data_IF_873931658717
#
_entry.id   IF_873931658717
#
_cell.length_a   1.000
_cell.length_b   1.000
_cell.length_c   1.000
_cell.angle_alpha   90.00
_cell.angle_beta   90.00
_cell.angle_gamma   90.00
#
_symmetry.space_group_name_H-M   'P 1'
#
loop_
_entity.id
_entity.type
_entity.pdbx_description
1 polymer ?
#
# COMPACT_ATOMS: atom_id res chain seq x y z
N UNK A 1 14.82 -2.55 9.60
CA UNK A 1 15.32 -1.65 9.70
C UNK A 1 15.26 -0.29 8.84
N UNK A 2 14.98 1.15 8.88
CA UNK A 2 15.20 2.23 7.96
C UNK A 2 17.19 2.36 7.80
N UNK A 3 17.90 2.28 7.14
CA UNK A 3 19.06 2.13 6.66
C UNK A 3 19.54 3.81 6.92
N UNK A 4 19.95 3.83 7.95
CA UNK A 4 20.59 5.39 7.96
C UNK A 4 19.78 5.98 9.68
N UNK A 5 20.47 7.21 10.03
CA UNK A 5 19.37 7.88 11.36
C UNK A 5 18.21 8.73 10.93
N UNK A 6 17.07 7.53 11.29
CA UNK A 6 15.96 8.49 10.80
C UNK A 6 15.40 9.49 12.02
N UNK A 7 14.84 10.39 11.52
CA UNK A 7 14.22 11.30 12.73
C UNK A 7 13.23 10.63 13.50
N UNK A 8 12.83 11.41 14.16
CA UNK A 8 11.89 10.78 15.52
C UNK A 8 10.54 10.58 15.16
N UNK A 9 9.87 11.48 14.22
CA UNK A 9 9.09 11.30 13.49
C UNK A 9 8.47 10.10 12.47
N UNK A 10 9.68 9.33 11.60
CA UNK A 10 9.99 7.96 11.38
C UNK A 10 9.98 7.30 11.80
N UNK A 11 10.53 7.40 13.74
CA UNK A 11 10.59 5.99 14.68
C UNK A 11 9.01 5.90 14.64
N UNK A 12 8.41 7.16 14.99
CA UNK A 12 6.85 7.13 15.96
C UNK A 12 5.78 6.09 14.35
N UNK A 13 6.14 6.90 13.60
CA UNK A 13 5.31 6.81 12.03
C UNK A 13 5.39 5.03 11.69
N UNK A 14 7.03 4.04 12.06
CA UNK A 14 7.12 3.38 12.17
C UNK A 14 6.38 2.40 13.42
N UNK A 15 6.30 2.64 14.78
CA UNK A 15 5.69 2.09 15.99
C UNK A 15 4.77 1.90 15.36
N UNK A 16 4.05 2.66 15.20
CA UNK A 16 2.56 3.00 15.05
C UNK A 16 1.80 1.56 14.12
N UNK A 17 2.65 2.21 12.63
CA UNK A 17 2.38 1.10 11.71
C UNK A 17 1.98 -0.34 11.84
N UNK A 18 3.09 -0.36 12.62
CA UNK A 18 3.55 -1.91 13.55
C UNK A 18 2.53 -2.38 13.99
N UNK A 19 2.43 -1.43 14.79
CA UNK A 19 1.00 -2.07 15.94
C UNK A 19 -0.08 -1.68 15.37
N UNK A 20 -0.67 -1.47 14.03
CA UNK A 20 -1.83 -0.94 13.18
C UNK A 20 -1.53 -2.04 12.01
N UNK A 21 -0.47 -3.22 12.20
CA UNK A 21 -0.42 -4.69 11.19
C UNK A 21 -0.20 -4.01 10.14
N UNK A 22 -0.07 -2.84 9.45
CA UNK A 22 0.76 -2.30 8.02
C UNK A 22 1.60 -3.25 7.94
N UNK A 23 2.00 -3.65 6.84
CA UNK A 23 3.19 -4.36 5.97
C UNK A 23 3.15 -3.99 4.62
N UNK A 24 4.46 -3.93 4.16
CA UNK A 24 4.89 -3.40 3.57
C UNK A 24 4.97 -4.82 1.92
N UNK A 25 4.25 -5.51 1.72
CA UNK A 25 4.52 -6.56 0.47
C UNK A 25 4.75 -5.93 -0.48
N UNK A 26 5.69 -6.55 -1.65
CA UNK A 26 6.07 -6.41 -2.73
C UNK A 26 6.03 -7.19 -3.73
N UNK A 27 5.27 -6.38 -5.02
CA UNK A 27 4.89 -7.89 -5.94
C UNK A 27 5.34 -7.27 -7.54
N UNK A 28 6.24 -7.96 -8.10
CA UNK A 28 6.62 -7.59 -9.84
C UNK A 28 5.04 -7.58 -10.14
N UNK A 29 4.82 -6.38 -10.91
CA UNK A 29 3.44 -5.94 -11.83
C UNK A 29 4.46 -5.45 -13.42
N UNK A 30 4.00 -5.34 -13.90
CA UNK A 30 4.34 -4.80 -15.34
C UNK A 30 4.18 -3.45 -15.23
N UNK A 31 4.71 -2.68 -15.91
CA UNK A 31 5.21 -0.82 -15.80
C UNK A 31 3.76 -0.44 -16.13
N UNK A 32 3.47 -0.91 -17.77
CA UNK A 32 2.12 -0.52 -18.34
C UNK A 32 0.97 -0.37 -17.36
N UNK A 33 0.51 -2.14 -16.35
CA UNK A 33 -0.48 -1.68 -15.52
C UNK A 33 -0.66 -0.89 -14.11
N UNK A 34 0.64 -1.00 -13.36
CA UNK A 34 0.86 -0.23 -12.29
C UNK A 34 0.73 1.20 -12.52
N UNK A 35 1.21 1.92 -13.73
CA UNK A 35 0.94 3.38 -14.22
C UNK A 35 -0.18 3.71 -14.62
N UNK A 36 -1.16 2.78 -15.05
CA UNK A 36 -2.64 2.94 -15.82
C UNK A 36 -3.34 2.71 -13.94
N UNK A 37 -2.85 1.40 -13.62
CA UNK A 37 -3.61 1.76 -11.93
C UNK A 37 -3.55 3.41 -11.42
N UNK A 38 -2.20 3.82 -11.64
CA UNK A 38 -2.31 4.79 -10.47
C UNK A 38 -2.69 6.37 -10.98
N UNK A 39 -2.67 5.68 -12.24
CA UNK A 39 -3.25 7.13 -13.24
C UNK A 39 -5.25 7.32 -13.32
N UNK A 40 -5.59 5.97 -12.82
CA UNK A 40 -6.82 5.76 -12.82
C UNK A 40 -7.33 5.96 -11.01
N UNK A 41 -6.94 5.45 -10.07
CA UNK A 41 -6.58 6.25 -8.89
C UNK A 41 -6.88 7.77 -8.63
N UNK A 42 -5.63 8.79 -9.35
CA UNK A 42 -5.82 9.35 -9.46
C UNK A 42 -6.99 10.48 -10.08
N UNK A 43 -7.07 10.06 -11.02
CA UNK A 43 -7.98 10.34 -11.56
C UNK A 43 -9.73 10.41 -10.81
N UNK A 44 -9.48 8.95 -10.51
CA UNK A 44 -10.96 8.79 -9.31
C UNK A 44 -10.79 10.36 -8.08
N UNK A 45 -9.61 10.32 -7.29
CA UNK A 45 -9.13 10.84 -6.24
C UNK A 45 -9.36 9.80 -5.34
N UNK A 46 -9.24 8.74 -5.44
CA UNK A 46 -8.53 7.39 -4.67
C UNK A 46 -7.61 7.61 -4.40
N UNK A 47 -7.30 6.53 -2.56
CA UNK A 47 -5.75 6.37 -2.40
C UNK A 47 -5.37 5.20 -3.40
N UNK A 48 -4.19 4.58 -3.65
CA UNK A 48 -4.07 3.59 -4.47
C UNK A 48 -3.95 2.24 -3.48
N UNK A 49 -3.76 2.44 -1.97
CA UNK A 49 -3.75 1.96 -1.26
C UNK A 49 -4.97 1.33 -0.85
N UNK A 50 -5.99 2.09 -0.66
CA UNK A 50 -7.32 1.39 -0.64
C UNK A 50 -8.18 1.02 -1.36
N UNK A 51 -8.08 1.28 -2.83
CA UNK A 51 -8.01 0.74 -4.11
C UNK A 51 -7.81 -0.69 -3.84
N UNK A 52 -6.76 -0.52 -4.07
CA UNK A 52 -5.56 -2.00 -3.67
C UNK A 52 -6.22 -2.88 -2.58
N UNK A 53 -6.58 -2.56 -1.57
CA UNK A 53 -6.79 -3.24 -0.01
C UNK A 53 -8.49 -3.61 -1.07
N UNK A 54 -9.43 -2.52 -1.46
CA UNK A 54 -11.09 -2.74 -1.93
C UNK A 54 -10.84 -4.65 -2.61
N UNK A 55 -9.99 -4.10 -3.95
CA UNK A 55 -9.75 -5.71 -4.68
C UNK A 55 -8.93 -6.96 -3.93
N UNK A 56 -8.15 -7.03 -3.78
CA UNK A 56 -7.98 -8.15 -2.21
C UNK A 56 -8.58 -8.57 -1.46
N UNK A 57 -9.65 -8.00 -0.76
CA UNK A 57 -10.32 -8.25 0.44
C UNK A 57 -11.79 -8.92 -1.02
N UNK A 58 -12.23 -8.12 -1.82
CA UNK A 58 -13.61 -8.75 -2.63
C UNK A 58 -12.94 -10.40 -3.25
N UNK A 59 -11.40 -10.42 -4.02
CA UNK A 59 -11.20 -11.32 -4.26
C UNK A 59 -11.08 -12.45 -2.96
N UNK A 60 -10.59 -12.39 -2.23
CA UNK A 60 -10.56 -12.95 -0.69
C UNK A 60 -11.81 -13.30 -0.23
N UNK A 61 -13.28 -12.73 -0.18
CA UNK A 61 -14.46 -12.99 -0.11
C UNK A 61 -14.68 -13.75 -1.00
N UNK A 62 -14.74 -13.82 -2.57
CA UNK A 62 -15.25 -14.49 -3.37
C UNK A 62 -14.65 -15.96 -4.14
N UNK A 63 -13.42 -16.27 -3.12
CA UNK A 63 -12.68 -17.21 -3.33
C UNK A 63 -12.46 -17.96 -1.59
N UNK A 64 -13.52 -17.84 -0.86
CA UNK A 64 -13.33 -18.33 0.40
C UNK A 64 -14.19 -19.98 0.92
#
# INVERSE_FOLDING_TARGET
MPKGEPNSQTIASQKWNAKAGYVAKTYKLKKDVADAFAETCDKLGVSKASQLTKMMTEFIEQNK
#
